data_IF_557798238506
#
_entry.id   IF_557798238506
#
_cell.length_a   1.000
_cell.length_b   1.000
_cell.length_c   1.000
_cell.angle_alpha   90.00
_cell.angle_beta   90.00
_cell.angle_gamma   90.00
#
_symmetry.space_group_name_H-M   'P 1'
#
loop_
_entity.id
_entity.type
_entity.pdbx_description
1 polymer ?
#
# COMPACT_ATOMS: atom_id res chain seq x y z
N UNK A 1 22.94 -24.28 24.30
CA UNK A 1 21.46 -23.66 24.39
C UNK A 1 21.58 -22.46 23.62
N UNK A 2 22.33 -21.89 23.39
CA UNK A 2 22.84 -20.32 23.01
C UNK A 2 22.47 -20.57 21.57
N UNK A 3 23.05 -21.30 20.65
CA UNK A 3 22.67 -20.98 19.12
C UNK A 3 21.04 -21.09 18.50
N UNK A 4 20.48 -21.85 19.46
CA UNK A 4 18.86 -22.07 18.66
C UNK A 4 18.32 -20.36 18.67
N UNK A 5 18.68 -20.22 20.14
CA UNK A 5 17.91 -18.70 20.42
C UNK A 5 18.50 -17.51 19.35
N UNK A 6 20.19 -17.66 18.97
CA UNK A 6 20.35 -16.72 17.99
C UNK A 6 19.96 -17.39 16.53
N UNK A 7 19.71 -18.43 15.82
CA UNK A 7 18.94 -18.57 14.80
C UNK A 7 17.46 -18.16 14.46
N UNK A 8 16.56 -18.63 15.96
CA UNK A 8 15.74 -17.68 15.77
C UNK A 8 15.66 -16.26 15.98
N UNK A 9 16.54 -15.86 16.62
CA UNK A 9 16.84 -14.31 17.17
C UNK A 9 16.78 -13.46 15.37
N UNK A 10 17.95 -14.13 14.96
CA UNK A 10 18.32 -13.72 13.19
C UNK A 10 16.87 -13.57 12.76
N UNK A 11 16.46 -14.84 12.72
CA UNK A 11 14.89 -14.94 11.61
C UNK A 11 13.88 -14.01 12.19
N UNK A 12 13.83 -13.80 13.37
CA UNK A 12 12.64 -13.00 13.57
C UNK A 12 13.29 -11.49 13.46
N UNK A 13 14.44 -11.13 13.41
CA UNK A 13 14.75 -9.90 12.80
C UNK A 13 14.83 -9.46 11.41
N UNK A 14 15.26 -10.63 11.04
CA UNK A 14 15.41 -10.72 9.40
C UNK A 14 13.64 -10.45 8.56
N UNK A 15 12.98 -11.04 9.10
CA UNK A 15 11.49 -11.37 8.85
C UNK A 15 11.04 -10.02 9.04
N UNK A 16 11.03 -9.51 10.12
CA UNK A 16 10.48 -7.42 10.62
C UNK A 16 11.05 -7.19 9.13
N UNK A 17 12.34 -7.20 9.39
CA UNK A 17 12.81 -6.26 7.97
C UNK A 17 12.21 -6.46 7.03
N UNK A 18 12.03 -7.67 6.82
CA UNK A 18 11.65 -7.96 4.85
C UNK A 18 10.41 -7.50 4.60
N UNK A 19 9.63 -7.65 5.86
CA UNK A 19 8.18 -7.20 5.96
C UNK A 19 7.97 -5.65 6.06
N UNK A 20 8.95 -5.03 6.88
CA UNK A 20 8.82 -4.03 6.57
C UNK A 20 9.22 -2.73 5.40
N UNK A 21 10.09 -3.33 4.77
CA UNK A 21 10.29 -3.41 3.12
C UNK A 21 9.27 -3.44 2.16
N UNK A 22 8.59 -4.91 2.38
CA UNK A 22 7.53 -5.18 1.66
C UNK A 22 6.16 -3.72 1.71
N UNK A 23 6.15 -3.66 3.10
CA UNK A 23 4.88 -2.44 3.55
C UNK A 23 5.13 -1.17 2.66
N UNK A 24 6.72 -0.81 3.26
CA UNK A 24 7.24 0.21 2.49
C UNK A 24 6.93 0.74 1.11
N UNK A 25 7.63 -0.55 0.09
CA UNK A 25 7.18 -0.29 -1.18
C UNK A 25 5.84 -0.56 -1.65
N UNK A 26 4.85 -0.94 -0.68
CA UNK A 26 3.51 -0.87 -1.30
C UNK A 26 3.10 0.42 -1.28
N UNK A 27 3.25 0.82 0.40
CA UNK A 27 2.78 1.98 0.23
C UNK A 27 3.43 3.12 -0.42
N UNK A 28 3.96 2.96 -1.00
CA UNK A 28 4.65 4.07 -1.62
C UNK A 28 4.45 3.82 -2.82
N UNK A 29 3.42 3.03 -3.90
CA UNK A 29 2.92 2.99 -4.56
C UNK A 29 1.52 2.87 -4.56
N UNK A 30 1.10 2.79 -3.51
CA UNK A 30 -0.67 2.56 -3.12
C UNK A 30 -0.99 3.63 -2.58
N UNK A 31 0.21 4.84 -1.78
CA UNK A 31 -0.24 6.15 -1.13
C UNK A 31 -1.01 6.88 -2.11
N UNK A 32 -2.31 7.29 -2.05
CA UNK A 32 -2.92 8.16 -2.65
C UNK A 32 -2.47 9.53 -3.47
N UNK A 33 -1.62 9.03 -4.40
CA UNK A 33 -1.24 10.11 -5.30
C UNK A 33 -2.45 11.02 -5.24
N UNK A 34 -2.30 12.63 -4.89
CA UNK A 34 -3.63 13.06 -4.24
C UNK A 34 -4.61 13.36 -5.04
N UNK A 35 -5.67 13.75 -4.49
CA UNK A 35 -7.38 13.82 -5.25
C UNK A 35 -7.12 13.67 -6.99
N UNK A 36 -7.45 12.76 -7.30
CA UNK A 36 -7.30 12.45 -9.13
C UNK A 36 -7.73 14.15 -9.41
N UNK A 37 -6.89 14.20 -10.48
CA UNK A 37 -7.55 15.22 -11.24
C UNK A 37 -8.75 15.53 -12.07
N UNK A 38 -9.47 16.73 -11.20
CA UNK A 38 -11.06 17.00 -11.74
C UNK A 38 -11.22 16.27 -13.17
N UNK A 39 -12.24 15.69 -13.53
CA UNK A 39 -12.37 14.79 -14.47
C UNK A 39 -12.85 15.86 -15.49
N UNK A 40 -12.10 16.75 -16.28
CA UNK A 40 -12.05 17.76 -17.73
C UNK A 40 -12.73 17.21 -18.16
N UNK A 41 -13.21 15.82 -18.61
CA UNK A 41 -14.12 15.09 -19.86
C UNK A 41 -14.56 14.54 -19.35
N UNK A 42 -15.18 14.81 -17.99
CA UNK A 42 -16.67 14.33 -17.57
C UNK A 42 -17.65 14.94 -18.51
N UNK A 43 -18.36 14.89 -19.74
CA UNK A 43 -19.53 15.24 -19.67
C UNK A 43 -20.38 15.06 -18.69
N UNK A 44 -20.98 15.82 -18.28
CA UNK A 44 -22.29 15.53 -16.94
C UNK A 44 -23.51 14.92 -17.89
N UNK A 45 -23.64 13.65 -17.99
CA UNK A 45 -24.79 13.19 -18.69
C UNK A 45 -25.62 12.69 -17.43
N UNK A 46 -27.11 14.07 -17.54
CA UNK A 46 -27.89 14.03 -16.75
C UNK A 46 -28.70 12.94 -17.39
N UNK A 47 -28.59 11.78 -16.57
CA UNK A 47 -29.73 10.53 -17.58
C UNK A 47 -30.79 10.93 -16.45
N UNK A 48 -32.40 11.29 -16.93
CA UNK A 48 -33.36 11.24 -16.39
C UNK A 48 -33.70 12.53 -15.60
N UNK A 49 -33.76 13.72 -16.43
CA UNK A 49 -34.78 15.15 -16.09
C UNK A 49 -35.84 15.08 -17.05
N UNK A 50 -36.84 13.65 -17.34
CA UNK A 50 -37.53 13.34 -17.63
C UNK A 50 -38.82 13.12 -17.05
N UNK A 51 -39.79 13.63 -16.36
CA UNK A 51 -41.20 13.05 -15.33
C UNK A 51 -41.28 14.20 -14.41
#
# INVERSE_FOLDING_TARGET
MGSILSTFGSLAIGGIVASATIVGVVSAQTSPSGDSPANVNQPVIQYGSEG
#
